data_IF_212737296771
#
_entry.id   IF_212737296771
#
_cell.length_a   1.000
_cell.length_b   1.000
_cell.length_c   1.000
_cell.angle_alpha   90.00
_cell.angle_beta   90.00
_cell.angle_gamma   90.00
#
_symmetry.space_group_name_H-M   'P 1'
#
loop_
_entity.id
_entity.type
_entity.pdbx_description
1 polymer ?
#
# COMPACT_ATOMS: atom_id res chain seq x y z
N UNK A 1 -24.14 -31.88 -19.37
CA UNK A 1 -24.15 -30.46 -19.01
C UNK A 1 -22.72 -30.53 -18.04
N UNK A 2 -21.75 -31.08 -17.82
CA UNK A 2 -20.64 -31.50 -17.07
C UNK A 2 -20.40 -29.89 -16.32
N UNK A 3 -21.29 -29.63 -15.28
CA UNK A 3 -20.92 -28.68 -13.85
C UNK A 3 -19.23 -29.03 -13.69
N UNK A 4 -18.78 -27.29 -13.91
CA UNK A 4 -17.36 -27.09 -13.95
C UNK A 4 -16.80 -27.53 -12.21
N UNK A 5 -16.99 -28.78 -11.94
CA UNK A 5 -16.80 -29.66 -10.45
C UNK A 5 -15.06 -29.47 -10.43
N UNK A 6 -14.40 -28.68 -11.40
CA UNK A 6 -12.85 -28.32 -11.25
C UNK A 6 -12.76 -26.96 -10.57
N UNK A 7 -13.78 -25.96 -11.12
CA UNK A 7 -14.27 -24.52 -10.34
C UNK A 7 -14.70 -24.77 -8.92
N UNK A 8 -15.47 -25.70 -8.62
CA UNK A 8 -15.95 -26.07 -7.58
C UNK A 8 -15.07 -26.60 -6.80
N UNK A 9 -14.44 -27.10 -6.94
CA UNK A 9 -13.63 -28.26 -6.15
C UNK A 9 -12.03 -27.18 -5.76
N UNK A 10 -12.09 -25.92 -7.04
CA UNK A 10 -10.76 -25.26 -6.16
C UNK A 10 -11.75 -24.22 -5.22
N UNK A 11 -12.76 -23.98 -5.23
CA UNK A 11 -13.53 -22.96 -4.22
C UNK A 11 -13.66 -23.76 -2.96
N UNK A 12 -13.75 -25.07 -2.81
CA UNK A 12 -13.69 -25.70 -1.73
C UNK A 12 -12.44 -25.95 -1.01
N UNK A 13 -11.18 -25.96 -2.02
CA UNK A 13 -9.84 -25.86 -1.28
C UNK A 13 -9.14 -24.61 -0.92
N UNK A 14 -9.92 -23.57 -1.74
CA UNK A 14 -9.40 -22.32 -1.29
C UNK A 14 -9.78 -21.89 -0.09
N UNK A 15 -11.35 -21.84 0.01
CA UNK A 15 -12.10 -21.85 1.39
C UNK A 15 -11.21 -22.70 2.52
N UNK A 16 -10.88 -23.56 2.28
CA UNK A 16 -10.51 -24.96 3.44
C UNK A 16 -8.78 -24.35 3.55
N UNK A 17 -8.29 -23.92 2.79
CA UNK A 17 -6.62 -23.27 3.16
C UNK A 17 -6.68 -22.09 3.55
N UNK A 18 -7.77 -21.33 2.85
CA UNK A 18 -7.68 -20.14 3.38
C UNK A 18 -6.79 -18.95 1.99
N UNK A 19 -6.03 -19.78 1.14
CA UNK A 19 -5.36 -19.55 0.15
C UNK A 19 -5.26 -20.34 -1.41
N UNK A 20 -5.51 -20.33 -2.45
CA UNK A 20 -5.26 -20.93 -3.22
C UNK A 20 -3.87 -21.53 -3.59
N UNK A 21 -4.66 -23.25 -3.84
CA UNK A 21 -3.52 -23.99 -4.10
C UNK A 21 -2.28 -23.52 -5.01
N UNK A 22 -2.85 -22.62 -6.13
CA UNK A 22 -1.36 -21.90 -7.15
C UNK A 22 -0.93 -21.34 -5.89
N UNK A 23 -1.09 -20.43 -5.31
CA UNK A 23 -0.19 -19.36 -4.22
C UNK A 23 0.86 -20.62 -3.38
N UNK A 24 0.22 -20.99 -3.14
CA UNK A 24 1.10 -22.15 -2.58
C UNK A 24 2.36 -22.76 -2.99
N UNK A 25 2.00 -23.07 -4.43
CA UNK A 25 3.32 -23.79 -5.43
C UNK A 25 4.25 -22.36 -5.43
N UNK A 26 3.26 -21.26 -6.08
CA UNK A 26 4.73 -19.80 -6.19
C UNK A 26 5.54 -19.42 -5.18
N UNK A 27 4.90 -19.77 -3.86
CA UNK A 27 5.71 -19.57 -2.80
C UNK A 27 6.65 -20.75 -2.56
N UNK A 28 6.84 -21.77 -3.19
CA UNK A 28 7.63 -22.68 -2.72
C UNK A 28 8.61 -22.57 -3.69
N UNK A 29 8.50 -22.70 -5.17
CA UNK A 29 9.20 -21.91 -6.50
C UNK A 29 10.06 -21.12 -5.81
N UNK A 30 9.30 -19.33 -5.36
CA UNK A 30 10.04 -18.46 -5.07
C UNK A 30 11.15 -18.71 -3.94
N UNK A 31 10.84 -19.63 -3.08
CA UNK A 31 11.50 -20.10 -1.86
C UNK A 31 12.58 -20.49 -2.34
N UNK A 32 12.41 -21.78 -3.11
CA UNK A 32 13.77 -22.34 -3.90
C UNK A 32 14.51 -22.00 -4.94
N UNK A 33 13.91 -20.41 -5.88
CA UNK A 33 14.70 -20.44 -6.67
C UNK A 33 15.70 -19.29 -5.83
N UNK A 34 15.13 -18.50 -4.51
CA UNK A 34 15.97 -17.32 -3.32
C UNK A 34 16.88 -18.19 -2.84
N UNK A 35 16.95 -19.52 -2.53
CA UNK A 35 17.98 -20.86 -1.48
C UNK A 35 18.93 -21.38 -2.76
N UNK A 36 18.51 -21.26 -4.02
CA UNK A 36 19.31 -21.31 -5.37
C UNK A 36 19.99 -20.61 -6.00
N UNK A 37 19.92 -19.16 -5.41
CA UNK A 37 20.81 -18.10 -6.08
C UNK A 37 21.32 -17.96 -4.25
N UNK A 38 20.88 -18.02 -3.32
CA UNK A 38 21.96 -17.78 -2.08
C UNK A 38 22.62 -18.91 -2.12
N UNK A 39 23.02 -20.28 -2.59
CA UNK A 39 23.95 -21.27 -2.49
C UNK A 39 25.02 -21.25 -3.80
N UNK A 40 24.42 -20.63 -4.43
CA UNK A 40 25.39 -20.12 -5.81
C UNK A 40 26.44 -19.26 -5.18
N UNK A 41 26.08 -18.19 -5.03
CA UNK A 41 26.75 -17.03 -4.22
C UNK A 41 27.65 -17.28 -3.13
N UNK A 42 27.36 -18.69 -2.06
CA UNK A 42 27.74 -19.04 -1.06
C UNK A 42 29.08 -19.62 -1.72
N UNK A 43 28.96 -20.46 -3.05
CA UNK A 43 29.78 -21.30 -3.24
C UNK A 43 31.22 -20.30 -4.24
N UNK A 44 30.79 -19.44 -4.41
CA UNK A 44 31.56 -18.46 -4.95
C UNK A 44 32.24 -17.67 -4.27
N UNK A 45 31.59 -17.59 -3.04
CA UNK A 45 32.46 -16.83 -1.81
C UNK A 45 33.22 -17.52 -1.59
N UNK A 46 33.11 -19.33 -1.18
CA UNK A 46 33.94 -20.26 -0.83
C UNK A 46 34.85 -20.23 -1.31
N UNK A 47 34.84 -20.17 -2.74
CA UNK A 47 35.71 -20.64 -3.87
C UNK A 47 36.42 -19.49 -3.86
N UNK A 48 36.41 -18.52 -3.69
CA UNK A 48 37.21 -17.41 -3.82
C UNK A 48 37.90 -17.09 -2.27
N UNK A 49 37.58 -17.37 -1.62
CA UNK A 49 38.06 -17.26 0.07
C UNK A 49 39.38 -18.32 -0.15
N UNK A 50 39.04 -19.63 -0.44
CA UNK A 50 40.05 -21.09 -0.54
C UNK A 50 40.92 -20.35 -1.20
N UNK A 51 42.87 -21.11 -1.27
CA UNK A 51 43.87 -20.58 -1.24
C UNK A 51 44.06 -21.31 -2.35
N UNK A 52 44.66 -21.07 -3.85
CA UNK A 52 44.16 -21.28 -5.11
C UNK A 52 45.22 -22.97 -5.16
N UNK A 53 45.84 -23.43 -4.28
CA UNK A 53 46.77 -24.19 -4.13
C UNK A 53 46.18 -25.15 -3.67
N UNK A 54 44.87 -25.20 -3.24
CA UNK A 54 44.23 -26.19 -2.07
C UNK A 54 42.95 -26.85 -3.18
N UNK A 55 42.57 -26.12 -4.41
CA UNK A 55 41.70 -25.66 -5.31
C UNK A 55 42.25 -26.51 -6.49
N UNK A 56 44.05 -26.91 -6.70
CA UNK A 56 44.75 -27.44 -7.62
C UNK A 56 45.07 -26.62 -8.65
N UNK A 57 45.34 -25.14 -8.42
CA UNK A 57 45.96 -24.28 -9.31
C UNK A 57 46.84 -24.48 -8.80
N UNK A 58 47.99 -24.13 -10.13
CA UNK A 58 49.17 -23.32 -9.91
C UNK A 58 49.54 -22.04 -8.90
N UNK A 59 50.60 -22.39 -8.53
CA UNK A 59 51.02 -20.87 -7.63
C UNK A 59 51.88 -19.68 -8.67
N UNK A 60 51.01 -18.59 -8.61
CA UNK A 60 51.58 -17.55 -10.00
C UNK A 60 50.20 -16.30 -10.07
N UNK A 61 50.98 -15.10 -10.05
CA UNK A 61 49.56 -14.43 -9.90
C UNK A 61 48.87 -13.79 -10.94
N UNK A 62 49.50 -14.65 -12.17
CA UNK A 62 49.15 -14.29 -13.71
C UNK A 62 48.13 -15.55 -13.62
N UNK A 63 48.17 -16.94 -12.77
CA UNK A 63 47.14 -17.66 -12.52
C UNK A 63 46.69 -17.75 -11.68
N UNK A 64 46.39 -17.06 -10.73
CA UNK A 64 45.21 -16.33 -9.82
C UNK A 64 44.47 -16.07 -10.52
N UNK A 65 44.39 -14.99 -11.90
CA UNK A 65 43.33 -13.87 -12.07
C UNK A 65 42.67 -14.65 -13.25
N UNK A 66 43.66 -15.83 -13.63
CA UNK A 66 43.07 -17.04 -14.51
C UNK A 66 42.47 -17.97 -14.12
N UNK A 67 42.05 -18.30 -12.34
CA UNK A 67 41.45 -19.28 -11.67
C UNK A 67 40.34 -18.86 -11.45
N UNK A 68 40.64 -17.66 -10.78
CA UNK A 68 39.29 -16.89 -10.97
C UNK A 68 38.43 -16.57 -12.25
N UNK A 69 38.49 -16.30 -13.09
CA UNK A 69 37.86 -16.34 -14.59
C UNK A 69 36.93 -18.08 -14.62
N UNK A 70 38.18 -18.78 -13.99
CA UNK A 70 37.52 -19.94 -14.44
C UNK A 70 36.75 -20.79 -13.42
N UNK A 71 36.85 -20.10 -12.49
CA UNK A 71 35.87 -20.39 -11.73
C UNK A 71 34.49 -19.50 -11.50
N UNK A 72 34.28 -18.49 -12.19
CA UNK A 72 32.58 -17.68 -12.34
C UNK A 72 32.38 -18.31 -13.57
N UNK A 73 33.30 -18.64 -14.85
CA UNK A 73 32.72 -19.37 -16.29
C UNK A 73 31.58 -20.83 -15.54
N UNK A 74 33.00 -21.13 -14.53
CA UNK A 74 32.47 -22.68 -14.34
C UNK A 74 30.72 -22.46 -13.39
N UNK A 75 31.27 -21.75 -12.51
CA UNK A 75 29.64 -21.29 -11.60
C UNK A 75 28.68 -20.67 -12.18
N UNK A 76 29.06 -19.90 -13.32
CA UNK A 76 27.32 -19.16 -13.93
C UNK A 76 27.18 -20.78 -15.21
N UNK A 77 28.04 -21.65 -15.68
CA UNK A 77 27.73 -23.22 -16.39
C UNK A 77 26.95 -23.78 -15.24
N UNK A 78 27.23 -23.65 -13.76
CA UNK A 78 26.36 -24.79 -12.66
C UNK A 78 25.01 -24.38 -12.51
N UNK A 79 25.18 -22.55 -12.88
CA UNK A 79 23.79 -21.81 -12.13
C UNK A 79 22.72 -21.98 -13.08
N UNK A 80 23.43 -21.66 -14.53
CA UNK A 80 22.34 -22.23 -15.63
C UNK A 80 21.35 -23.83 -15.58
N UNK A 81 22.73 -24.68 -15.54
CA UNK A 81 22.47 -26.22 -15.47
C UNK A 81 21.04 -25.94 -14.26
N UNK A 82 21.01 -25.92 -12.97
CA UNK A 82 20.74 -25.84 -11.65
C UNK A 82 19.51 -25.40 -12.16
N UNK A 83 18.84 -23.85 -12.32
CA UNK A 83 18.26 -23.20 -12.71
C UNK A 83 17.40 -24.88 -13.79
N UNK A 84 17.26 -24.31 -15.14
CA UNK A 84 16.96 -25.35 -15.97
C UNK A 84 16.56 -27.04 -15.37
N UNK A 85 17.45 -27.43 -14.29
CA UNK A 85 17.22 -28.73 -13.87
C UNK A 85 15.62 -28.83 -12.35
N UNK A 86 16.01 -27.52 -11.83
CA UNK A 86 14.69 -27.00 -10.82
C UNK A 86 13.94 -26.77 -11.41
N UNK A 87 13.94 -26.12 -12.62
CA UNK A 87 12.35 -25.47 -13.01
C UNK A 87 11.75 -26.94 -13.87
N UNK A 88 12.68 -27.78 -14.52
CA UNK A 88 11.72 -28.91 -15.15
C UNK A 88 11.27 -29.81 -14.14
N UNK A 89 12.22 -29.49 -12.74
CA UNK A 89 11.32 -30.66 -12.11
C UNK A 89 10.18 -30.05 -11.20
N UNK A 90 10.27 -29.02 -10.97
CA UNK A 90 9.18 -27.98 -10.51
C UNK A 90 8.00 -27.47 -11.16
N UNK A 91 8.14 -27.96 -12.27
CA UNK A 91 6.99 -27.87 -13.24
C UNK A 91 6.17 -29.42 -12.92
N UNK A 92 7.06 -30.22 -13.26
CA UNK A 92 6.24 -31.77 -12.80
C UNK A 92 5.70 -31.86 -11.10
N UNK A 93 6.27 -31.07 -9.75
CA UNK A 93 6.02 -30.78 -9.07
C UNK A 93 4.58 -30.09 -8.98
N UNK A 94 4.72 -29.23 -9.56
CA UNK A 94 3.61 -28.08 -9.65
C UNK A 94 2.11 -29.48 -10.11
N UNK A 95 2.49 -29.89 -11.07
CA UNK A 95 1.57 -31.00 -11.71
C UNK A 95 0.96 -31.61 -10.70
N UNK A 96 1.87 -32.80 -10.10
CA UNK A 96 1.93 -33.68 -9.12
C UNK A 96 0.68 -33.36 -8.38
N UNK A 97 1.11 -31.61 -7.42
CA UNK A 97 0.64 -31.38 -6.29
C UNK A 97 -1.08 -31.30 -6.82
N UNK A 98 -1.02 -30.61 -8.02
CA UNK A 98 -2.58 -30.04 -8.46
C UNK A 98 -3.32 -30.91 -8.71
N UNK A 99 -2.46 -32.32 -9.22
CA UNK A 99 -3.76 -33.22 -9.89
C UNK A 99 -3.64 -34.25 -8.80
N UNK A 100 -3.03 -34.81 -7.59
CA UNK A 100 -3.13 -35.90 -6.74
C UNK A 100 -3.16 -35.24 -5.26
N UNK A 101 -2.70 -34.23 -5.14
CA UNK A 101 -2.50 -33.97 -3.56
C UNK A 101 -3.87 -32.86 -3.30
N UNK A 102 -3.72 -31.54 -3.85
CA UNK A 102 -4.79 -30.41 -3.98
C UNK A 102 -5.46 -30.65 -5.07
N UNK A 103 -6.18 -31.90 -5.23
CA UNK A 103 -7.19 -32.12 -6.01
C UNK A 103 -8.31 -33.24 -5.17
N UNK A 104 -9.00 -33.02 -5.45
CA UNK A 104 -10.76 -33.19 -4.74
C UNK A 104 -11.21 -34.55 -6.08
N UNK A 105 -11.83 -35.31 -5.91
CA UNK A 105 -12.09 -36.01 -6.79
C UNK A 105 -13.79 -35.75 -7.98
N UNK A 106 -13.86 -36.04 -8.83
CA UNK A 106 -14.77 -35.63 -9.28
C UNK A 106 -16.50 -36.30 -8.98
N UNK A 107 -17.27 -35.89 -8.58
CA UNK A 107 -18.56 -36.35 -8.43
C UNK A 107 -18.46 -36.28 -6.42
N UNK A 108 -17.36 -36.09 -5.82
CA UNK A 108 -17.55 -36.18 -4.32
C UNK A 108 -18.11 -34.78 -3.84
N UNK A 109 -17.42 -33.50 -4.77
CA UNK A 109 -17.60 -31.89 -4.35
C UNK A 109 -18.90 -32.04 -3.71
N UNK A 110 -20.18 -32.43 -3.95
CA UNK A 110 -21.24 -31.87 -3.38
C UNK A 110 -21.45 -33.11 -2.06
N UNK A 111 -20.84 -33.48 -1.44
CA UNK A 111 -21.21 -34.28 -0.46
C UNK A 111 -19.80 -33.99 0.50
N UNK A 112 -18.80 -33.24 0.28
CA UNK A 112 -17.98 -32.61 0.92
C UNK A 112 -18.59 -30.94 1.93
N UNK A 113 -18.39 -31.17 3.13
CA UNK A 113 -18.81 -29.98 4.23
C UNK A 113 -17.65 -29.75 4.77
N UNK A 114 -17.29 -28.18 4.96
CA UNK A 114 -16.32 -27.52 5.52
C UNK A 114 -16.52 -27.65 6.96
N UNK A 115 -15.77 -27.67 8.30
CA UNK A 115 -16.04 -27.41 9.68
C UNK A 115 -16.92 -26.67 9.47
N UNK A 116 -16.49 -25.07 9.48
CA UNK A 116 -17.38 -23.46 8.99
C UNK A 116 -18.84 -23.84 9.15
N UNK A 117 -19.54 -25.01 7.83
CA UNK A 117 -20.59 -25.32 7.38
C UNK A 117 -21.49 -25.68 8.92
N UNK A 118 -20.66 -27.00 9.43
CA UNK A 118 -21.15 -27.56 10.71
C UNK A 118 -22.24 -26.54 11.56
N UNK A 119 -23.33 -26.48 11.13
CA UNK A 119 -24.44 -25.92 12.14
C UNK A 119 -25.44 -24.45 11.49
N UNK A 120 -24.66 -24.84 10.06
CA UNK A 120 -25.70 -23.71 9.22
C UNK A 120 -26.46 -24.37 8.69
N UNK A 121 -27.81 -23.71 9.11
CA UNK A 121 -29.06 -24.16 8.39
C UNK A 121 -29.35 -23.43 7.31
N UNK A 122 -28.74 -23.83 6.09
CA UNK A 122 -29.71 -23.03 4.96
C UNK A 122 -30.91 -22.62 4.76
N UNK A 123 -31.63 -23.09 5.95
CA UNK A 123 -33.30 -22.40 5.46
C UNK A 123 -33.04 -21.15 5.61
N UNK A 124 -33.75 -20.47 4.61
CA UNK A 124 -34.04 -19.21 4.43
C UNK A 124 -34.62 -18.49 5.88
N UNK A 125 -34.03 -18.48 6.85
CA UNK A 125 -34.30 -18.09 7.91
C UNK A 125 -35.13 -16.68 7.48
N UNK A 126 -36.02 -16.15 8.14
CA UNK A 126 -37.31 -14.93 7.79
C UNK A 126 -36.10 -13.82 8.44
N UNK A 127 -35.04 -13.70 9.20
CA UNK A 127 -33.79 -12.97 9.44
C UNK A 127 -32.98 -11.97 8.57
N UNK A 128 -33.55 -12.14 7.41
CA UNK A 128 -33.74 -11.21 6.62
C UNK A 128 -33.36 -10.00 7.06
N UNK A 129 -31.80 -9.32 7.42
CA UNK A 129 -32.06 -7.97 7.86
C UNK A 129 -32.77 -7.13 7.01
N UNK A 130 -34.36 -6.47 7.70
CA UNK A 130 -34.65 -5.25 6.70
C UNK A 130 -33.64 -4.29 5.62
N UNK A 131 -33.82 -4.79 4.40
CA UNK A 131 -33.49 -3.15 3.71
C UNK A 131 -32.97 -1.99 4.24
N UNK A 132 -33.93 -1.07 5.46
CA UNK A 132 -33.63 -0.10 6.18
C UNK A 132 -32.81 -0.30 7.44
N UNK A 133 -33.10 -1.58 7.80
CA UNK A 133 -32.09 -1.97 8.87
C UNK A 133 -30.81 -1.81 8.17
N UNK A 134 -30.02 -2.13 6.82
CA UNK A 134 -29.18 -2.31 6.40
C UNK A 134 -28.33 -0.95 6.01
N UNK A 135 -29.37 -0.21 5.16
CA UNK A 135 -29.14 1.21 5.38
C UNK A 135 -29.10 1.80 6.54
N UNK A 136 -29.44 1.59 7.45
CA UNK A 136 -29.24 2.64 8.71
C UNK A 136 -27.91 2.32 9.43
N UNK A 137 -27.37 0.83 9.16
CA UNK A 137 -26.23 0.42 10.13
C UNK A 137 -24.96 0.84 8.82
N UNK A 138 -25.24 1.14 7.24
CA UNK A 138 -24.61 1.64 6.88
C UNK A 138 -23.79 3.30 6.94
N UNK A 139 -25.32 4.07 7.00
CA UNK A 139 -25.40 5.37 7.53
C UNK A 139 -24.35 5.21 8.91
N UNK A 140 -24.71 4.50 9.79
CA UNK A 140 -24.42 4.04 10.99
C UNK A 140 -22.32 4.10 11.16
N UNK A 141 -22.25 3.34 10.42
CA UNK A 141 -20.83 2.90 9.70
C UNK A 141 -20.29 4.21 8.74
N UNK A 142 -20.96 5.03 8.34
CA UNK A 142 -20.16 6.08 7.59
C UNK A 142 -20.06 7.07 8.40
N UNK A 143 -20.89 7.57 9.74
CA UNK A 143 -20.62 8.19 10.35
C UNK A 143 -19.38 8.18 11.27
N UNK A 144 -19.56 6.92 11.73
CA UNK A 144 -18.90 6.20 12.61
C UNK A 144 -17.02 6.73 12.19
N UNK A 145 -17.13 6.26 11.10
CA UNK A 145 -15.84 6.48 9.82
C UNK A 145 -15.35 8.23 9.22
N UNK A 146 -16.26 8.86 9.59
CA UNK A 146 -15.98 10.15 9.34
C UNK A 146 -15.82 10.67 10.50
N UNK A 147 -16.12 10.26 11.64
CA UNK A 147 -16.03 10.78 13.13
C UNK A 147 -14.59 10.39 13.69
N UNK A 148 -13.74 9.12 13.15
CA UNK A 148 -12.91 8.26 13.29
C UNK A 148 -11.63 9.30 12.91
N UNK A 149 -12.06 9.88 11.62
CA UNK A 149 -11.04 10.53 10.63
C UNK A 149 -11.06 11.71 11.00
N UNK A 150 -11.86 12.37 11.22
CA UNK A 150 -11.98 13.52 12.39
C UNK A 150 -11.28 13.50 13.67
N UNK A 151 -11.37 12.97 14.46
CA UNK A 151 -10.43 12.45 15.78
C UNK A 151 -9.23 12.43 15.44
N UNK A 152 -8.89 11.45 14.76
CA UNK A 152 -7.04 11.23 14.31
C UNK A 152 -6.81 12.23 13.48
N UNK A 153 -7.67 12.78 12.30
CA UNK A 153 -6.86 14.77 12.47
C UNK A 153 -6.59 15.42 13.69
N UNK A 154 -7.32 15.43 14.57
CA UNK A 154 -7.39 16.20 15.51
C UNK A 154 -5.99 15.50 16.72
N UNK A 155 -5.98 14.44 17.05
CA UNK A 155 -4.83 14.30 17.23
C UNK A 155 -3.58 14.26 17.20
N UNK A 156 -3.44 13.99 15.49
CA UNK A 156 -2.50 14.63 14.85
C UNK A 156 -1.86 16.31 15.17
N UNK A 157 -2.96 16.97 15.34
CA UNK A 157 -2.39 18.46 15.35
C UNK A 157 -2.63 18.88 16.77
N UNK A 158 -2.98 18.26 17.76
CA UNK A 158 -2.93 17.68 19.00
C UNK A 158 -1.33 17.26 19.45
N UNK A 159 -1.10 16.43 18.64
CA UNK A 159 0.29 16.18 19.11
C UNK A 159 1.36 17.30 18.41
N UNK A 160 0.94 17.99 17.26
CA UNK A 160 1.75 18.58 16.70
C UNK A 160 2.06 20.05 17.52
N UNK A 161 0.74 20.67 18.22
CA UNK A 161 0.85 21.65 19.09
C UNK A 161 1.69 21.45 20.62
N UNK A 162 1.17 19.94 20.90
CA UNK A 162 1.97 19.89 22.27
C UNK A 162 3.37 19.68 21.67
N UNK A 163 4.05 19.57 20.31
CA UNK A 163 5.39 19.32 20.33
C UNK A 163 5.79 20.63 20.43
N UNK A 164 5.26 21.49 19.70
CA UNK A 164 5.38 22.66 19.38
C UNK A 164 5.73 23.52 21.41
N UNK A 165 5.03 23.37 22.08
CA UNK A 165 4.27 23.64 23.48
C UNK A 165 5.60 22.89 24.50
N UNK A 166 5.79 21.91 23.96
CA UNK A 166 7.13 20.93 24.40
C UNK A 166 8.96 21.91 24.09
N UNK A 167 8.81 22.20 22.97
CA UNK A 167 9.83 22.05 22.17
C UNK A 167 9.91 23.56 22.71
N UNK A 168 9.14 24.66 22.70
CA UNK A 168 9.08 26.07 23.61
C UNK A 168 9.54 25.81 24.79
N UNK A 169 8.84 25.04 25.85
CA UNK A 169 9.04 24.94 27.31
C UNK A 169 10.31 24.51 27.37
N UNK A 170 11.10 23.22 26.63
CA UNK A 170 12.32 22.58 26.50
C UNK A 170 12.95 23.94 26.25
N UNK A 171 13.00 25.02 25.27
CA UNK A 171 14.00 26.30 25.05
C UNK A 171 14.32 26.85 26.64
N UNK A 172 13.35 26.54 27.49
CA UNK A 172 13.63 27.46 28.77
C UNK A 172 14.47 26.83 29.72
N UNK A 173 15.06 25.47 29.52
CA UNK A 173 16.10 25.16 30.31
C UNK A 173 17.88 25.08 28.99
N UNK A 174 17.53 25.71 27.82
CA UNK A 174 18.83 25.77 26.58
C UNK A 174 18.37 27.07 25.69
N UNK A 175 19.17 28.20 26.05
CA UNK A 175 19.12 29.34 25.12
C UNK A 175 18.15 29.35 24.13
N UNK A 176 16.86 30.21 24.27
CA UNK A 176 16.03 30.83 22.76
C UNK A 176 16.23 31.33 22.44
N UNK A 177 16.91 31.49 20.93
CA UNK A 177 16.63 32.71 20.26
C UNK A 177 15.39 33.82 19.47
N UNK A 178 14.23 32.49 19.93
CA UNK A 178 12.96 33.08 19.44
C UNK A 178 11.95 33.95 20.55
N UNK A 179 12.15 33.71 22.04
CA UNK A 179 11.81 35.13 22.64
C UNK A 179 12.81 35.85 23.32
N UNK A 180 13.73 35.85 22.99
CA UNK A 180 14.78 36.94 23.35
C UNK A 180 14.32 38.65 23.65
N UNK A 181 13.75 38.65 22.49
CA UNK A 181 12.70 40.05 21.71
C UNK A 181 12.57 40.86 22.90
N UNK A 182 11.40 40.29 23.35
CA UNK A 182 10.29 40.40 24.50
C UNK A 182 11.08 40.83 25.68
N UNK A 183 12.00 40.51 26.05
CA UNK A 183 12.82 40.92 27.49
C UNK A 183 12.73 42.29 27.92
N UNK A 184 12.15 43.13 28.46
CA UNK A 184 12.55 44.83 28.67
C UNK A 184 13.44 44.71 29.46
N UNK A 185 14.47 45.15 28.54
CA UNK A 185 15.92 45.63 29.05
C UNK A 185 17.34 45.87 28.17
N UNK A 186 17.09 46.66 27.48
CA UNK A 186 17.77 47.85 26.62
C UNK A 186 17.29 48.99 25.46
N UNK A 187 17.55 50.53 26.48
CA UNK A 187 16.65 51.49 25.63
C UNK A 187 17.47 51.68 24.43
N UNK A 188 18.95 50.76 23.83
CA UNK A 188 19.47 50.80 22.77
C UNK A 188 18.81 49.88 21.42
N UNK A 189 17.66 48.82 21.61
CA UNK A 189 17.20 48.08 21.07
C UNK A 189 16.04 49.23 20.00
N UNK A 190 15.50 50.37 20.54
CA UNK A 190 14.65 51.09 19.90
C UNK A 190 15.07 51.33 18.34
N UNK A 191 16.31 52.36 19.17
CA UNK A 191 17.00 52.32 17.40
C UNK A 191 17.08 51.52 16.54
N UNK A 192 17.91 50.36 17.09
CA UNK A 192 18.28 49.73 15.61
C UNK A 192 17.00 48.67 15.10
N UNK A 193 15.67 48.92 16.05
CA UNK A 193 14.78 48.10 15.62
C UNK A 193 13.98 49.32 14.29
N UNK A 194 14.01 50.21 14.77
CA UNK A 194 13.65 51.58 13.52
C UNK A 194 14.48 51.48 12.47
N UNK A 195 15.66 51.15 12.68
CA UNK A 195 16.07 51.29 11.76
C UNK A 195 16.78 49.99 10.61
N UNK A 196 16.27 48.96 11.48
CA UNK A 196 16.10 47.51 11.06
C UNK A 196 14.74 47.16 10.32
N UNK A 197 13.58 48.16 10.67
CA UNK A 197 12.71 48.45 10.13
C UNK A 197 12.70 49.20 9.15
N UNK A 198 13.29 50.07 8.44
CA UNK A 198 13.14 51.12 7.97
C UNK A 198 14.40 50.20 6.39
N UNK A 199 15.33 49.19 6.69
CA UNK A 199 15.79 48.82 5.90
C UNK A 199 15.00 47.37 5.92
N UNK A 200 14.48 46.97 6.52
CA UNK A 200 12.95 45.65 6.14
C UNK A 200 12.17 46.17 5.27
N UNK A 201 11.49 47.39 5.41
CA UNK A 201 10.95 48.20 4.45
C UNK A 201 11.47 48.77 3.13
N UNK A 202 12.45 49.19 2.93
CA UNK A 202 13.16 49.32 1.67
C UNK A 202 13.85 47.98 1.14
N UNK A 203 13.59 46.87 1.79
CA UNK A 203 13.78 45.42 1.14
C UNK A 203 12.77 44.59 0.92
N UNK A 204 11.66 44.95 1.18
CA UNK A 204 10.63 44.46 0.55
C UNK A 204 9.76 44.31 -0.80
N UNK A 205 10.48 45.49 -1.71
CA UNK A 205 10.58 45.64 -2.88
C UNK A 205 10.94 44.56 -3.73
N UNK A 206 12.10 43.93 -3.52
CA UNK A 206 13.00 43.63 -3.99
C UNK A 206 12.79 42.02 -3.57
N UNK A 207 12.28 41.84 -2.51
CA UNK A 207 12.22 40.33 -2.15
C UNK A 207 10.60 40.32 -2.83
N UNK A 208 9.69 41.49 -2.78
CA UNK A 208 8.54 41.23 -4.07
C UNK A 208 9.04 40.98 -5.70
N UNK A 209 9.75 41.20 -5.89
CA UNK A 209 9.91 40.94 -7.54
C UNK A 209 10.99 39.09 -7.46
N UNK A 210 11.56 38.90 -6.30
CA UNK A 210 12.32 37.63 -6.55
C UNK A 210 10.72 36.45 -5.72
N UNK A 211 9.75 36.78 -5.14
CA UNK A 211 8.69 36.09 -4.95
C UNK A 211 7.54 35.78 -6.12
N UNK A 212 7.66 36.87 -6.78
CA UNK A 212 6.97 36.70 -8.20
C UNK A 212 7.94 35.61 -9.62
N UNK A 213 8.92 36.33 -9.36
CA UNK A 213 10.16 35.04 -9.94
C UNK A 213 10.23 33.21 -9.87
N UNK A 214 9.83 33.52 -8.04
CA UNK A 214 9.80 32.39 -7.67
C UNK A 214 8.54 31.29 -8.05
N UNK A 215 7.51 32.47 -7.49
CA UNK A 215 6.01 31.55 -8.06
C UNK A 215 6.21 31.06 -9.86
N UNK A 216 6.33 32.14 -10.57
CA UNK A 216 6.38 31.96 -12.04
C UNK A 216 7.59 30.55 -12.11
N UNK A 217 8.44 30.28 -11.52
CA UNK A 217 9.34 28.93 -11.42
C UNK A 217 8.87 27.52 -11.07
N UNK A 218 7.72 27.80 -9.32
CA UNK A 218 6.92 26.89 -8.87
C UNK A 218 5.94 26.30 -10.25
N UNK A 219 5.45 27.48 -10.91
CA UNK A 219 4.11 27.38 -11.55
C UNK A 219 5.04 26.35 -12.57
N UNK A 220 5.99 26.28 -13.26
CA UNK A 220 6.62 25.63 -14.56
C UNK A 220 7.22 24.34 -13.98
N UNK A 221 7.30 24.25 -12.52
CA UNK A 221 7.65 22.89 -12.22
C UNK A 221 6.75 22.31 -11.62
N UNK A 222 5.54 22.68 -11.20
CA UNK A 222 4.08 21.93 -10.94
C UNK A 222 3.81 21.13 -11.60
N UNK A 223 3.84 22.03 -12.98
CA UNK A 223 3.33 21.26 -14.66
C UNK A 223 4.50 19.99 -14.88
N UNK A 224 5.73 19.89 -13.99
CA UNK A 224 6.80 18.71 -14.50
C UNK A 224 6.59 18.12 -13.04
N UNK A 225 6.13 17.90 -11.95
CA UNK A 225 6.05 16.75 -10.95
C UNK A 225 4.50 16.20 -10.83
N UNK A 226 3.89 16.31 -12.16
CA UNK A 226 2.55 15.30 -12.58
C UNK A 226 3.07 14.24 -13.33
N UNK A 227 4.44 14.21 -13.74
CA UNK A 227 4.90 13.37 -15.18
C UNK A 227 5.95 12.06 -13.71
N UNK A 228 5.69 11.94 -12.75
CA UNK A 228 6.65 10.93 -12.34
C UNK A 228 6.06 10.55 -10.90
N UNK A 229 4.50 10.54 -10.58
CA UNK A 229 3.90 9.87 -9.65
C UNK A 229 3.33 9.01 -10.88
N UNK A 230 3.14 8.92 -12.01
CA UNK A 230 2.20 7.56 -12.86
C UNK A 230 2.84 6.12 -12.69
N UNK A 231 4.22 6.24 -13.01
CA UNK A 231 4.55 4.71 -12.79
C UNK A 231 4.23 3.89 -11.78
N UNK A 232 4.56 4.20 -10.79
CA UNK A 232 4.04 3.65 -9.54
C UNK A 232 2.40 3.55 -9.32
N UNK A 233 1.92 4.21 -9.62
CA UNK A 233 0.92 3.96 -9.66
C UNK A 233 -0.21 2.61 -10.78
N UNK A 234 0.55 3.06 -11.76
CA UNK A 234 0.02 1.92 -12.85
C UNK A 234 0.04 0.21 -12.25
N UNK A 235 0.64 0.01 -11.48
CA UNK A 235 0.90 -1.62 -11.18
C UNK A 235 -0.12 -1.64 -9.86
N UNK A 236 -0.49 -0.60 -9.15
CA UNK A 236 -1.65 -0.76 -8.07
C UNK A 236 -2.98 -0.40 -8.99
N UNK A 237 -3.36 0.33 -9.64
CA UNK A 237 -3.83 0.90 -10.18
C UNK A 237 -4.74 -0.51 -11.28
N UNK A 238 -3.80 -1.55 -11.64
CA UNK A 238 -3.79 -2.73 -12.41
C UNK A 238 -4.56 -3.85 -11.52
N UNK A 239 -4.20 -3.47 -10.04
CA UNK A 239 -4.92 -4.88 -8.93
C UNK A 239 -6.55 -3.94 -8.71
N UNK A 240 -6.42 -3.04 -8.68
CA UNK A 240 -7.65 -2.65 -8.52
C UNK A 240 -8.79 -2.50 -9.35
N UNK A 241 -8.29 -2.09 -10.85
CA UNK A 241 -9.18 -2.48 -11.71
C UNK A 241 -9.49 -4.19 -11.86
N UNK A 242 -8.74 -5.08 -11.78
CA UNK A 242 -9.09 -6.51 -11.76
C UNK A 242 -9.84 -6.68 -10.76
N UNK A 243 -10.13 -6.54 -9.27
CA UNK A 243 -10.66 -6.66 -8.27
C UNK A 243 -12.01 -6.18 -8.77
N UNK A 244 -11.85 -4.85 -8.74
CA UNK A 244 -13.35 -3.82 -9.71
C UNK A 244 -13.97 -4.61 -10.39
N UNK A 245 -13.19 -5.10 -11.67
CA UNK A 245 -13.85 -6.12 -12.54
C UNK A 245 -14.68 -7.43 -12.03
N UNK A 246 -14.05 -8.01 -11.56
CA UNK A 246 -14.07 -9.17 -11.04
C UNK A 246 -15.76 -9.11 -10.14
N UNK A 247 -15.26 -8.08 -9.40
CA UNK A 247 -16.61 -7.82 -8.26
C UNK A 247 -17.70 -7.16 -8.68
N UNK A 248 -17.34 -6.34 -10.04
CA UNK A 248 -18.94 -5.94 -10.88
C UNK A 248 -19.14 -7.29 -11.58
N UNK A 249 -18.30 -8.01 -12.30
CA UNK A 249 -18.69 -9.14 -12.65
C UNK A 249 -19.73 -10.06 -12.06
N UNK A 250 -19.72 -10.08 -10.26
CA UNK A 250 -20.09 -11.12 -9.71
C UNK A 250 -21.74 -10.17 -9.47
N UNK A 251 -21.43 -8.84 -9.34
CA UNK A 251 -22.86 -7.93 -8.70
C UNK A 251 -23.62 -7.92 -10.04
N UNK A 252 -23.58 -7.82 -11.04
CA UNK A 252 -24.33 -7.85 -12.20
C UNK A 252 -24.67 -9.37 -12.52
N UNK A 253 -24.27 -10.44 -12.24
CA UNK A 253 -24.85 -11.51 -12.28
C UNK A 253 -25.57 -12.08 -11.24
N UNK A 254 -25.85 -11.55 -10.11
CA UNK A 254 -26.53 -11.23 -9.42
C UNK A 254 -27.69 -9.87 -9.08
N UNK A 255 -27.61 -9.33 -9.69
CA UNK A 255 -28.65 -8.13 -10.55
C UNK A 255 -28.48 -6.60 -9.38
N UNK A 256 -27.66 -6.51 -9.00
CA UNK A 256 -27.12 -5.12 -8.60
C UNK A 256 -26.30 -4.58 -9.18
N UNK A 257 -27.25 -3.21 -10.05
CA UNK A 257 -26.81 -2.24 -10.67
C UNK A 257 -25.70 -1.29 -9.82
N UNK A 258 -24.70 -0.63 -9.82
CA UNK A 258 -23.36 -0.31 -9.28
C UNK A 258 -23.51 0.92 -10.50
N UNK A 259 -24.60 1.86 -10.03
CA UNK A 259 -24.42 2.99 -10.96
C UNK A 259 -22.77 3.52 -10.29
N UNK A 260 -22.12 4.24 -11.40
CA UNK A 260 -21.09 5.02 -10.77
C UNK A 260 -21.82 6.46 -10.42
N UNK A 261 -20.96 6.80 -9.56
CA UNK A 261 -21.03 8.43 -9.05
C UNK A 261 -22.40 8.99 -8.61
N UNK A 262 -22.46 8.70 -7.69
CA UNK A 262 -22.85 9.78 -7.03
C UNK A 262 -21.84 10.23 -5.54
N UNK A 263 -20.65 10.25 -6.10
CA UNK A 263 -19.39 11.20 -5.55
C UNK A 263 -19.47 12.68 -5.55
N UNK A 264 -20.66 12.82 -4.95
CA UNK A 264 -20.61 14.14 -4.46
C UNK A 264 -19.28 14.90 -3.67
N UNK A 265 -18.42 15.66 -4.17
CA UNK A 265 -17.64 16.35 -4.16
C UNK A 265 -18.25 17.25 -3.41
N UNK A 266 -17.73 17.69 -2.46
CA UNK A 266 -18.08 18.09 -1.05
C UNK A 266 -18.74 19.79 -1.68
N UNK A 267 -20.30 20.06 -2.09
CA UNK A 267 -20.46 21.34 -2.28
C UNK A 267 -21.12 21.78 -0.77
N UNK A 268 -20.59 23.22 -0.74
CA UNK A 268 -20.80 23.74 0.31
C UNK A 268 -22.62 24.10 -0.17
N UNK A 269 -23.16 23.85 1.02
CA UNK A 269 -24.72 23.85 1.31
C UNK A 269 -24.87 25.55 1.09
N UNK A 270 -25.48 26.05 0.56
CA UNK A 270 -25.95 27.57 0.35
C UNK A 270 -27.00 27.84 1.24
N UNK A 271 -27.50 29.02 1.70
CA UNK A 271 -27.74 29.37 2.48
C UNK A 271 -29.77 29.00 2.24
N UNK A 272 -29.72 29.02 0.76
CA UNK A 272 -31.17 29.11 0.26
C UNK A 272 -31.45 27.48 0.05
N UNK A 273 -30.59 26.47 0.44
CA UNK A 273 -30.59 24.84 0.40
C UNK A 273 -30.97 24.22 2.04
N UNK A 274 -30.18 25.12 2.87
CA UNK A 274 -31.05 25.21 3.88
C UNK A 274 -32.31 25.18 4.38
N UNK A 275 -32.53 26.89 3.88
CA UNK A 275 -33.91 27.09 4.10
C UNK A 275 -34.58 26.12 3.67
N UNK A 276 -34.88 25.32 2.14
CA UNK A 276 -35.66 24.71 1.62
C UNK A 276 -35.91 23.66 2.33
N UNK A 277 -34.80 23.03 3.03
CA UNK A 277 -34.74 21.90 3.96
C UNK A 277 -35.27 21.55 5.03
N UNK A 278 -35.35 23.02 5.63
CA UNK A 278 -36.28 23.55 6.69
C UNK A 278 -37.75 23.72 6.46
N UNK A 279 -38.01 24.18 5.56
CA UNK A 279 -39.30 24.17 5.05
C UNK A 279 -40.15 22.20 4.51
N UNK A 280 -39.14 22.06 4.14
CA UNK A 280 -39.69 20.83 4.01
C UNK A 280 -39.61 19.61 5.30
N UNK A 281 -38.40 20.03 6.03
CA UNK A 281 -38.91 19.19 7.65
C UNK A 281 -39.83 19.99 8.04
N UNK A 282 -40.39 20.60 8.24
CA UNK A 282 -41.62 21.81 8.84
C UNK A 282 -42.64 20.83 8.24
N UNK A 283 -42.78 20.82 6.80
CA UNK A 283 -43.85 20.33 6.22
C UNK A 283 -44.20 18.50 6.90
N UNK A 284 -42.74 18.17 7.24
CA UNK A 284 -43.08 16.51 8.11
C UNK A 284 -43.45 16.57 9.68
N UNK A 285 -43.37 17.65 10.28
CA UNK A 285 -43.64 17.82 11.58
C UNK A 285 -44.58 18.47 11.47
N UNK A 286 -46.12 18.66 11.66
CA UNK A 286 -47.25 19.69 12.24
C UNK A 286 -47.46 19.70 13.50
N UNK A 287 -47.91 20.96 14.33
CA UNK A 287 -47.49 20.81 15.99
C UNK A 287 -48.69 19.47 16.29
#
# INVERSE_FOLDING_TARGET
MEIDDSAAATALLAEHLEYTPLSLIDDIIDSVNNIIYQGVNSLEIGLNSTAPDRLGFESGDEQIDRARLEIEEGLHKLETLLNSTVDKNFDKFEIYVLRNILSIPAGVTPYVRLSHYEGLKLSIASDVPSPEQLTLLRKKLFASRVVNRRLKSEVDKNNTMISQLKSMLQSEHGQAPGLAFLQPGNNTAQHQLTTNAKFALSQLPALKSAINDVRSKAQSLGSSADYLGTVKDEAREGRRGYIEERTKGVLTRHGIVTQPDMLHDGTRFTKDDLEALEQTAAMFNPP
#
